data_IF_554783906160
#
_entry.id   IF_554783906160
#
_cell.length_a   1.000
_cell.length_b   1.000
_cell.length_c   1.000
_cell.angle_alpha   90.00
_cell.angle_beta   90.00
_cell.angle_gamma   90.00
#
_symmetry.space_group_name_H-M   'P 1'
#
loop_
_entity.id
_entity.type
_entity.pdbx_description
1 polymer ?
#
# COMPACT_ATOMS: atom_id res chain seq x y z
N UNK A 1 1.06 -12.92 20.80
CA UNK A 1 1.48 -12.31 19.69
C UNK A 1 2.10 -11.11 19.85
N UNK A 2 3.27 -10.49 19.93
CA UNK A 2 3.53 -9.03 20.08
C UNK A 2 4.24 -8.54 18.50
N UNK A 3 3.97 -8.54 17.82
CA UNK A 3 4.35 -7.83 16.36
C UNK A 3 4.76 -6.36 16.59
N UNK A 4 6.15 -6.36 16.19
CA UNK A 4 6.80 -5.39 15.87
C UNK A 4 6.22 -4.58 14.58
N UNK A 5 5.68 -5.38 13.90
CA UNK A 5 5.25 -4.50 12.53
C UNK A 5 4.22 -5.60 11.95
N UNK A 6 3.44 -5.04 10.56
CA UNK A 6 2.34 -6.30 10.07
C UNK A 6 2.52 -5.58 8.40
N UNK A 7 2.36 -6.76 8.02
CA UNK A 7 2.63 -6.66 6.61
C UNK A 7 1.01 -7.55 5.85
N UNK A 8 0.61 -6.57 5.12
CA UNK A 8 -0.82 -6.85 4.27
C UNK A 8 -0.69 -7.65 2.99
N UNK A 9 -0.55 -8.78 2.68
CA UNK A 9 0.16 -9.44 1.51
C UNK A 9 -1.03 -9.14 0.89
N UNK A 10 -0.24 -9.86 -0.40
CA UNK A 10 -1.34 -9.94 -1.41
C UNK A 10 -2.87 -10.87 -1.20
N UNK A 11 -4.44 -10.97 -2.29
CA UNK A 11 -4.37 -11.82 -2.38
C UNK A 11 -6.16 -11.90 -3.04
N UNK A 12 -6.86 -13.01 -3.63
CA UNK A 12 -7.69 -12.76 -4.70
C UNK A 12 -9.11 -11.73 -4.24
N UNK A 13 -9.86 -11.62 -5.60
CA UNK A 13 -11.35 -10.88 -4.54
C UNK A 13 -11.52 -9.39 -4.94
N UNK A 14 -12.50 -9.38 -4.94
CA UNK A 14 -13.12 -7.90 -4.12
C UNK A 14 -12.63 -7.21 -2.71
N UNK A 15 -11.76 -6.28 -3.03
CA UNK A 15 -10.97 -5.85 -1.42
C UNK A 15 -12.41 -5.27 -0.83
N UNK A 16 -13.61 -5.01 -0.73
CA UNK A 16 -15.05 -4.11 -0.38
C UNK A 16 -15.61 -5.91 0.70
N UNK A 17 -15.39 -6.71 -0.10
CA UNK A 17 -15.98 -7.98 0.48
C UNK A 17 -14.87 -9.25 1.03
N UNK A 18 -13.69 -8.72 0.33
CA UNK A 18 -12.96 -9.20 1.25
C UNK A 18 -12.16 -9.44 2.51
N UNK A 19 -12.28 -7.65 2.68
CA UNK A 19 -11.49 -6.99 3.42
C UNK A 19 -12.54 -6.77 4.80
N UNK A 20 -13.97 -7.06 5.25
CA UNK A 20 -14.80 -6.79 5.85
C UNK A 20 -14.02 -7.41 7.44
N UNK A 21 -13.93 -8.31 7.62
CA UNK A 21 -13.58 -8.61 8.94
C UNK A 21 -11.85 -7.77 8.96
N UNK A 22 -11.28 -7.67 8.10
CA UNK A 22 -9.67 -7.21 8.62
C UNK A 22 -9.81 -5.61 9.08
N UNK A 23 -10.94 -5.06 8.21
CA UNK A 23 -10.88 -3.53 8.36
C UNK A 23 -10.71 -3.10 9.85
N UNK A 24 -11.46 -3.42 10.53
CA UNK A 24 -11.53 -3.47 12.34
C UNK A 24 -10.36 -3.79 13.27
N UNK A 25 -9.85 -4.75 12.34
CA UNK A 25 -8.30 -5.15 12.47
C UNK A 25 -7.20 -4.10 12.76
N UNK A 26 -7.58 -3.43 11.01
CA UNK A 26 -6.22 -2.12 10.72
C UNK A 26 -6.53 -1.74 11.42
N UNK A 27 -7.73 -0.94 11.93
CA UNK A 27 -8.07 0.55 12.49
C UNK A 27 -7.50 0.67 13.74
N UNK A 28 -7.52 -0.46 14.67
CA UNK A 28 -6.92 -0.77 15.89
C UNK A 28 -5.40 -0.66 15.87
N UNK A 29 -4.91 -1.18 14.88
CA UNK A 29 -3.04 -1.31 14.89
C UNK A 29 -2.81 -0.19 14.21
N UNK A 30 -3.50 1.28 13.16
CA UNK A 30 -2.78 2.44 13.41
C UNK A 30 -3.46 3.04 14.35
N UNK A 31 -4.36 2.81 15.09
CA UNK A 31 -4.63 3.85 16.59
C UNK A 31 -3.15 3.14 17.62
N UNK A 32 -2.44 2.00 17.42
CA UNK A 32 -1.46 1.52 18.41
C UNK A 32 -0.28 2.14 17.18
N UNK A 33 -0.16 2.87 16.72
CA UNK A 33 1.06 3.21 15.81
C UNK A 33 2.17 2.09 15.37
N UNK A 34 1.01 0.89 15.39
CA UNK A 34 1.80 -0.36 14.82
C UNK A 34 2.45 -0.14 12.86
N UNK A 35 3.86 0.18 12.66
CA UNK A 35 4.14 0.01 11.27
C UNK A 35 3.53 -1.23 10.79
N UNK A 36 2.90 -0.65 9.09
CA UNK A 36 1.96 -1.43 8.50
C UNK A 36 2.34 -0.90 7.07
N UNK A 37 2.82 -2.70 6.43
CA UNK A 37 3.21 -2.45 5.01
C UNK A 37 1.85 -3.05 4.10
N UNK A 38 1.48 -2.64 3.32
CA UNK A 38 0.40 -3.41 2.21
C UNK A 38 0.67 -3.08 0.73
N UNK A 39 0.75 -4.66 -0.09
CA UNK A 39 0.88 -4.95 -1.16
C UNK A 39 -0.69 -5.42 -1.69
N UNK A 40 -0.52 -4.93 -2.95
CA UNK A 40 -1.80 -5.40 -3.85
C UNK A 40 -3.06 -5.41 -2.90
N UNK A 41 -3.93 -6.21 -2.71
CA UNK A 41 -4.95 -6.13 -1.83
C UNK A 41 -4.77 -5.84 -0.67
N UNK A 42 -4.00 -5.99 0.07
CA UNK A 42 -3.47 -4.99 1.18
C UNK A 42 -3.36 -3.79 1.10
N UNK A 43 -2.92 -2.97 0.06
CA UNK A 43 -3.01 -1.95 -0.34
C UNK A 43 -4.68 -1.39 -0.28
N UNK A 44 -5.34 -2.11 -1.23
CA UNK A 44 -7.09 -1.82 -1.36
C UNK A 44 -8.01 -1.42 0.41
N UNK A 45 -7.29 -2.64 0.83
CA UNK A 45 -7.92 -3.12 1.80
C UNK A 45 -7.59 -1.90 3.57
N UNK A 46 -6.12 -2.14 3.04
CA UNK A 46 -5.79 -0.90 4.00
C UNK A 46 -6.45 0.60 3.59
N UNK A 47 -6.23 0.98 2.48
CA UNK A 47 -7.18 2.39 2.21
C UNK A 47 -8.52 2.56 2.49
N UNK A 48 -9.48 1.07 2.44
CA UNK A 48 -10.79 1.05 2.90
C UNK A 48 -10.81 1.40 4.63
N UNK A 49 -9.75 0.50 5.32
CA UNK A 49 -9.78 0.97 6.84
C UNK A 49 -9.56 2.11 6.80
N UNK A 50 -8.84 3.27 6.27
CA UNK A 50 -8.72 4.73 6.09
C UNK A 50 -10.00 5.53 5.87
N UNK A 51 -10.93 4.59 5.44
CA UNK A 51 -12.08 5.53 5.04
C UNK A 51 -12.21 5.54 3.52
N UNK A 52 -11.39 5.22 2.83
CA UNK A 52 -11.53 5.34 1.02
C UNK A 52 -12.34 4.54 0.72
N UNK A 53 -12.71 4.57 -0.74
CA UNK A 53 -13.61 3.52 -1.45
C UNK A 53 -12.77 2.85 -2.49
N UNK A 54 -12.90 1.75 -2.81
CA UNK A 54 -12.19 0.89 -4.20
C UNK A 54 -13.32 0.71 -5.33
N UNK A 55 -12.90 0.68 -6.18
CA UNK A 55 -14.18 0.50 -7.58
C UNK A 55 -13.13 -0.39 -8.20
N UNK A 56 -13.87 -1.35 -9.54
CA UNK A 56 -13.55 -2.42 -10.24
C UNK A 56 -12.99 -1.16 -11.53
N UNK A 57 -11.81 -2.06 -12.19
CA UNK A 57 -11.47 -1.22 -13.28
C UNK A 57 -12.03 -1.60 -14.24
N UNK A 58 -11.72 -0.67 -15.38
CA UNK A 58 -12.52 -1.35 -16.80
C UNK A 58 -11.89 -2.43 -17.18
N UNK A 59 -10.04 -2.00 -17.56
CA UNK A 59 -9.00 -2.94 -17.72
C UNK A 59 -8.59 -3.34 -16.50
N UNK A 60 -7.91 -3.96 -16.22
CA UNK A 60 -6.88 -4.25 -15.06
C UNK A 60 -5.14 -4.32 -15.76
N UNK A 61 -4.66 -3.58 -14.21
CA UNK A 61 -3.03 -3.84 -14.77
C UNK A 61 -2.63 -5.36 -14.73
N UNK A 62 -2.21 -5.47 -15.86
CA UNK A 62 -1.46 -6.93 -15.78
C UNK A 62 0.04 -7.24 -16.50
N UNK A 63 1.22 -7.20 -16.06
CA UNK A 63 2.25 -7.47 -16.75
C UNK A 63 3.37 -6.97 -16.02
N UNK A 64 4.95 -7.33 -15.94
CA UNK A 64 6.18 -6.10 -15.46
C UNK A 64 6.39 -5.59 -16.13
N UNK A 65 6.38 -4.70 -16.48
CA UNK A 65 6.41 -3.32 -17.28
C UNK A 65 5.41 -1.91 -17.17
N UNK A 66 4.76 -2.00 -16.21
CA UNK A 66 4.04 -0.72 -15.66
C UNK A 66 5.38 0.15 -15.42
N UNK A 67 4.81 1.56 -15.67
CA UNK A 67 6.00 2.99 -15.21
C UNK A 67 4.60 3.11 -14.40
N UNK A 68 5.50 3.78 -12.99
CA UNK A 68 4.57 4.31 -12.05
C UNK A 68 5.60 5.40 -11.75
N UNK A 69 5.28 6.33 -11.31
CA UNK A 69 5.44 7.78 -10.82
C UNK A 69 5.80 7.38 -9.16
N UNK A 70 6.67 7.87 -8.71
CA UNK A 70 7.34 8.21 -7.32
C UNK A 70 7.32 9.59 -7.07
N UNK A 71 5.66 9.76 -6.36
CA UNK A 71 5.90 11.70 -6.08
C UNK A 71 6.56 12.50 -5.30
N UNK A 72 7.01 11.73 -4.23
CA UNK A 72 7.85 11.81 -3.74
C UNK A 72 9.16 12.50 -3.97
N UNK A 73 10.27 11.74 -4.89
CA UNK A 73 11.63 11.98 -5.50
C UNK A 73 11.19 12.01 -6.78
N UNK A 74 10.02 11.83 -7.54
CA UNK A 74 9.69 12.29 -9.02
C UNK A 74 10.59 11.12 -10.04
N UNK A 75 11.49 10.14 -9.33
CA UNK A 75 11.52 9.16 -10.28
C UNK A 75 10.52 8.22 -10.26
N UNK A 76 10.93 7.55 -12.00
CA UNK A 76 9.99 6.48 -12.33
C UNK A 76 10.25 5.49 -12.40
N UNK A 77 9.69 4.37 -12.12
CA UNK A 77 9.93 2.81 -11.49
C UNK A 77 8.75 1.90 -11.91
N UNK A 78 9.60 0.95 -12.73
CA UNK A 78 8.95 -0.52 -13.47
C UNK A 78 8.60 -1.10 -12.63
N UNK A 79 7.26 -1.50 -12.78
CA UNK A 79 6.44 -2.25 -11.74
C UNK A 79 5.90 -3.69 -12.39
N UNK A 80 5.79 -4.57 -11.57
CA UNK A 80 4.84 -5.49 -11.45
C UNK A 80 3.73 -5.42 -11.54
N UNK A 81 2.60 -5.71 -12.15
CA UNK A 81 1.28 -5.43 -11.74
C UNK A 81 0.56 -6.92 -12.11
N UNK A 82 -0.34 -6.79 -11.07
CA UNK A 82 -1.57 -7.98 -12.01
C UNK A 82 -2.96 -7.25 -10.47
N UNK A 83 -3.76 -6.85 -10.89
CA UNK A 83 -4.83 -6.21 -10.32
C UNK A 83 -6.36 -5.90 -11.01
N UNK A 84 -7.47 -5.89 -10.50
CA UNK A 84 -8.83 -5.65 -11.03
C UNK A 84 -9.31 -4.48 -10.62
N UNK A 85 -8.93 -3.56 -9.75
CA UNK A 85 -9.80 -2.79 -8.58
C UNK A 85 -8.15 -1.76 -8.15
N UNK A 86 -8.95 -0.70 -8.08
CA UNK A 86 -8.25 0.70 -7.52
C UNK A 86 -9.21 1.51 -6.61
N UNK A 87 -8.01 1.94 -5.88
CA UNK A 87 -8.79 3.47 -5.16
C UNK A 87 -9.37 4.75 -5.69
N UNK A 88 -10.58 4.90 -5.32
CA UNK A 88 -11.42 5.60 -5.96
C UNK A 88 -10.55 6.96 -5.13
N UNK A 89 -9.48 8.47 -5.73
CA UNK A 89 -8.82 9.14 -5.76
C UNK A 89 -9.80 10.17 -4.19
N UNK A 90 -11.09 10.58 -5.29
CA UNK A 90 -11.78 11.63 -4.61
C UNK A 90 -12.08 11.04 -3.03
N UNK A 91 -12.05 9.93 -2.82
CA UNK A 91 -12.41 9.28 -1.54
C UNK A 91 -11.25 9.14 -0.57
N UNK A 92 -10.16 9.51 -0.62
CA UNK A 92 -9.06 9.71 0.17
C UNK A 92 -9.53 10.94 1.45
N UNK A 93 -9.15 10.56 2.76
CA UNK A 93 -9.12 11.22 3.67
C UNK A 93 -7.90 12.30 3.29
N UNK A 94 -8.12 13.46 4.00
CA UNK A 94 -7.03 14.34 4.40
C UNK A 94 -5.29 13.86 4.70
N UNK A 95 -5.42 13.53 5.24
CA UNK A 95 -4.64 12.58 6.15
C UNK A 95 -3.77 11.45 5.44
N UNK A 96 -4.47 10.98 4.08
CA UNK A 96 -3.71 10.43 3.71
C UNK A 96 -2.82 10.88 2.28
N UNK A 97 -1.76 10.66 2.20
CA UNK A 97 -0.92 11.01 0.87
C UNK A 97 -0.80 10.14 0.12
N UNK A 98 -0.40 10.60 -1.21
CA UNK A 98 -0.43 9.99 -2.72
C UNK A 98 0.80 9.33 -2.80
N UNK A 99 1.72 8.61 -2.57
CA UNK A 99 2.59 8.58 -3.23
C UNK A 99 3.19 8.16 -4.33
N UNK A 100 2.45 7.54 -4.75
CA UNK A 100 2.63 6.64 -6.18
C UNK A 100 1.38 7.07 -7.34
N UNK A 101 1.53 7.25 -8.64
CA UNK A 101 0.50 6.85 -9.40
C UNK A 101 1.22 6.17 -10.50
N UNK A 102 0.03 5.70 -11.27
CA UNK A 102 -0.01 4.97 -12.58
C UNK A 102 0.60 6.44 -13.97
N UNK A 103 1.85 5.86 -14.73
CA UNK A 103 2.19 7.07 -15.95
C UNK A 103 0.87 6.49 -17.16
N UNK A 104 0.37 5.32 -16.79
CA UNK A 104 -0.62 4.91 -17.89
C UNK A 104 -2.17 5.73 -17.80
N UNK A 105 -2.23 5.56 -16.74
CA UNK A 105 -4.06 5.96 -16.83
C UNK A 105 -4.15 7.09 -15.25
N UNK A 106 -3.31 7.46 -14.53
CA UNK A 106 -2.80 8.36 -13.49
C UNK A 106 -3.81 7.45 -11.85
N UNK A 107 -3.92 6.13 -12.23
CA UNK A 107 -4.60 5.12 -10.93
C UNK A 107 -3.75 5.65 -9.92
N UNK A 108 -4.13 5.77 -8.11
CA UNK A 108 -3.30 5.96 -7.13
C UNK A 108 -2.46 3.92 -7.17
N UNK A 109 -1.20 4.50 -6.63
CA UNK A 109 -0.47 2.71 -7.21
C UNK A 109 0.46 3.17 -5.62
N UNK A 110 0.27 4.08 -4.62
CA UNK A 110 1.06 4.18 -3.34
C UNK A 110 0.06 4.91 -2.71
N UNK A 111 0.21 4.79 -1.43
CA UNK A 111 0.06 5.78 -0.35
C UNK A 111 0.45 5.87 0.56
N UNK A 112 0.00 7.00 1.70
CA UNK A 112 0.89 7.03 3.15
C UNK A 112 0.15 7.93 3.92
N UNK A 113 -0.17 7.15 5.11
CA UNK A 113 -0.73 8.39 6.14
C UNK A 113 0.30 8.66 6.98
N UNK A 114 -0.25 10.07 6.77
CA UNK A 114 0.80 11.12 7.38
C UNK A 114 0.96 11.34 8.79
N UNK A 115 2.36 11.04 9.18
CA UNK A 115 2.40 10.68 11.13
C UNK A 115 2.73 9.58 10.77
N UNK A 116 2.42 8.72 10.55
CA UNK A 116 2.44 7.51 11.05
C UNK A 116 2.76 6.07 10.19
N UNK A 117 3.51 5.24 11.16
CA UNK A 117 4.37 4.51 9.73
C UNK A 117 3.42 3.22 9.40
N UNK A 118 2.59 4.37 8.45
CA UNK A 118 1.61 3.62 8.01
C UNK A 118 1.87 3.21 6.12
N UNK A 119 1.90 2.82 5.33
CA UNK A 119 2.40 3.26 3.75
C UNK A 119 1.88 1.33 2.94
N UNK A 120 1.44 1.60 1.75
CA UNK A 120 1.28 0.68 0.69
C UNK A 120 0.93 1.18 -0.73
N UNK A 121 1.36 0.07 -1.27
CA UNK A 121 1.79 0.18 -2.62
C UNK A 121 0.71 -1.13 -3.48
N UNK A 122 -0.08 -0.34 -4.93
CA UNK A 122 -0.72 -1.55 -5.58
C UNK A 122 -0.03 -2.10 -5.93
N UNK A 123 1.64 -2.74 -6.76
CA UNK A 123 2.01 -3.42 -7.57
C UNK A 123 2.61 -3.84 -6.51
N UNK A 124 4.00 -5.02 -7.06
CA UNK A 124 4.82 -6.37 -6.40
C UNK A 124 5.69 -6.12 -6.49
N UNK A 125 6.16 -5.39 -5.57
CA UNK A 125 7.62 -5.04 -5.51
C UNK A 125 8.59 -6.14 -5.02
N UNK A 126 8.29 -7.62 -4.64
CA UNK A 126 8.27 -8.58 -4.43
C UNK A 126 8.68 -9.73 -5.20
N UNK A 127 7.95 -8.87 -6.75
CA UNK A 127 7.95 -9.56 -7.88
C UNK A 127 9.39 -10.13 -8.12
N UNK A 128 9.77 -12.12 -8.04
CA UNK A 128 10.81 -12.16 -9.07
C UNK A 128 10.60 -13.66 -9.88
N UNK A 129 10.85 -13.75 -11.03
CA UNK A 129 11.85 -12.56 -11.86
C UNK A 129 10.77 -11.22 -12.29
N UNK A 130 11.13 -10.26 -12.08
CA UNK A 130 10.22 -9.33 -12.55
C UNK A 130 11.50 -7.87 -11.80
N UNK A 131 11.50 -6.19 -12.30
CA UNK A 131 11.71 -5.26 -12.03
C UNK A 131 12.34 -4.74 -10.68
N UNK A 132 13.24 -4.52 -10.39
CA UNK A 132 13.92 -4.59 -9.14
C UNK A 132 13.70 -3.11 -8.27
N UNK A 133 12.92 -2.00 -8.99
CA UNK A 133 12.92 -0.87 -8.81
C UNK A 133 12.13 -0.26 -7.84
N UNK A 134 11.85 -1.19 -7.41
CA UNK A 134 10.41 -0.85 -5.79
C UNK A 134 10.94 -1.56 -4.76
N UNK A 135 12.33 -2.03 -4.71
CA UNK A 135 12.83 -3.26 -3.11
C UNK A 135 13.48 -2.39 -1.92
N UNK A 136 13.57 -1.39 -2.35
CA UNK A 136 13.59 -0.22 -1.57
C UNK A 136 12.52 -0.01 -0.08
N UNK A 137 11.28 -0.31 -0.55
CA UNK A 137 9.99 -0.24 0.19
C UNK A 137 10.23 -0.77 1.48
N UNK A 138 10.64 -2.27 1.30
CA UNK A 138 10.55 -3.11 2.29
C UNK A 138 11.86 -2.88 2.96
N UNK A 139 12.66 -2.08 2.76
CA UNK A 139 14.15 -1.24 3.79
C UNK A 139 12.91 -0.46 4.64
N UNK A 140 12.27 0.59 3.68
CA UNK A 140 11.56 1.78 4.37
C UNK A 140 10.84 0.98 5.45
N UNK A 141 9.82 -0.29 5.14
CA UNK A 141 8.88 -0.60 6.36
C UNK A 141 10.12 -1.24 7.15
N UNK A 142 11.19 -2.23 7.03
CA UNK A 142 12.29 -2.23 8.45
C UNK A 142 12.80 -1.28 9.11
N UNK A 143 12.62 0.12 8.48
CA UNK A 143 13.21 1.24 8.97
C UNK A 143 12.42 1.80 9.94
N UNK A 144 10.76 1.79 9.45
CA UNK A 144 9.69 2.31 10.64
C UNK A 144 9.50 0.98 12.02
N UNK A 145 9.88 -0.18 11.43
CA UNK A 145 9.65 -1.33 12.48
C UNK A 145 11.01 -0.73 13.73
N UNK A 146 11.98 -0.79 13.36
CA UNK A 146 13.23 -0.13 13.97
C UNK A 146 13.28 1.12 14.89
N UNK A 147 12.60 2.12 14.04
CA UNK A 147 12.26 3.55 14.42
C UNK A 147 11.15 3.47 15.61
N UNK A 148 9.70 2.22 15.99
CA UNK A 148 9.06 2.09 16.43
C UNK A 148 8.99 1.64 17.78
N UNK A 149 10.10 0.12 17.40
CA UNK A 149 10.85 0.03 18.61
C UNK A 149 11.71 0.99 19.42
N UNK A 150 12.59 1.54 19.01
CA UNK A 150 13.06 2.66 19.79
C UNK A 150 12.25 3.30 20.71
N UNK A 151 11.09 3.86 19.96
CA UNK A 151 9.97 5.08 20.42
C UNK A 151 9.55 4.19 22.08
N UNK A 152 9.28 2.81 21.69
CA UNK A 152 8.58 1.95 22.87
C UNK A 152 9.52 1.92 24.23
N UNK A 153 10.58 1.68 24.15
CA UNK A 153 11.78 1.51 24.83
C UNK A 153 12.42 2.80 25.58
N UNK A 154 12.05 3.74 25.16
CA UNK A 154 12.38 5.53 25.52
C UNK A 154 11.12 5.90 26.48
#
# INVERSE_FOLDING_TARGET
>A
MRPDGVFLSNGPGDPAATGKYAIGIIKTLIKKEMPIFGICLGHQILALALGAKTKKMKLGHRGANHPVQNLINSNVEITSQNHGFEIVKESLPKNVEITHKSLFDNCIEGIRLKNKPVFSVQYHPESNPGPQDSIYLFQEFINNIKKNAKKKRS
#
